data_IF_812196516656
#
_entry.id   IF_812196516656
#
_cell.length_a   1.000
_cell.length_b   1.000
_cell.length_c   1.000
_cell.angle_alpha   90.00
_cell.angle_beta   90.00
_cell.angle_gamma   90.00
#
_symmetry.space_group_name_H-M   'P 1'
#
loop_
_entity.id
_entity.type
_entity.pdbx_description
1 polymer ?
#
# COMPACT_ATOMS: atom_id res chain seq x y z
N UNK A 1 4.66 11.35 9.15
CA UNK A 1 3.44 10.04 9.33
C UNK A 1 3.03 10.12 10.92
N UNK A 2 3.75 10.11 11.78
CA UNK A 2 3.54 9.95 13.58
C UNK A 2 2.42 11.38 13.77
N UNK A 3 3.41 12.82 13.41
CA UNK A 3 2.91 14.09 13.38
C UNK A 3 1.85 14.48 12.61
N UNK A 4 1.80 13.52 11.77
CA UNK A 4 0.29 13.64 11.09
C UNK A 4 -0.96 13.35 11.78
N UNK A 5 -0.95 12.27 12.40
CA UNK A 5 -1.27 11.13 13.41
C UNK A 5 -2.19 11.98 14.42
N UNK A 6 -0.85 12.41 14.81
CA UNK A 6 -1.02 13.42 16.48
C UNK A 6 -1.71 14.67 15.95
N UNK A 7 -1.67 14.79 14.55
CA UNK A 7 -2.71 16.13 14.37
C UNK A 7 -2.26 17.59 14.03
N UNK A 8 -0.45 17.85 14.23
CA UNK A 8 0.20 19.06 13.63
C UNK A 8 -0.49 19.63 12.81
N UNK A 9 -0.85 20.87 13.16
CA UNK A 9 -1.64 22.12 12.29
C UNK A 9 -0.81 21.94 10.59
N UNK A 10 0.44 22.41 11.11
CA UNK A 10 1.57 22.71 9.64
C UNK A 10 1.75 21.13 8.59
N UNK A 11 1.33 20.31 9.28
CA UNK A 11 0.94 19.06 8.44
C UNK A 11 -0.54 19.19 8.41
N UNK A 12 -1.44 19.30 8.41
CA UNK A 12 -2.47 18.95 7.87
C UNK A 12 -2.86 18.94 6.60
N UNK A 13 -3.81 17.70 6.16
CA UNK A 13 -3.63 17.24 5.15
C UNK A 13 -5.65 17.35 4.43
N UNK A 14 -6.11 17.52 5.68
CA UNK A 14 -7.62 17.22 5.36
C UNK A 14 -8.12 18.84 5.52
N UNK A 15 -8.74 18.95 4.14
CA UNK A 15 -9.52 20.95 4.25
C UNK A 15 -10.34 21.19 4.81
N UNK A 16 -11.11 20.11 5.39
CA UNK A 16 -12.43 20.49 6.64
C UNK A 16 -11.48 20.58 7.83
N UNK A 17 -10.51 20.43 8.50
CA UNK A 17 -9.11 20.64 9.34
C UNK A 17 -8.85 22.29 9.34
N UNK A 18 -8.80 22.67 8.43
CA UNK A 18 -7.78 23.84 8.00
C UNK A 18 -7.08 24.25 6.54
N UNK A 19 -5.91 25.06 6.49
CA UNK A 19 -5.45 25.28 5.39
C UNK A 19 -4.72 24.05 4.92
N UNK A 20 -4.39 23.49 3.93
CA UNK A 20 -3.78 21.99 4.03
C UNK A 20 -2.61 22.58 3.47
N UNK A 21 -1.38 22.47 4.59
CA UNK A 21 0.09 22.35 4.55
C UNK A 21 1.01 21.07 3.80
N UNK A 22 0.44 19.93 4.00
CA UNK A 22 1.26 18.40 3.42
C UNK A 22 0.83 17.77 2.70
N UNK A 23 1.08 16.90 2.12
CA UNK A 23 0.44 15.80 1.71
C UNK A 23 0.11 14.66 2.36
N UNK A 24 -1.11 13.93 2.36
CA UNK A 24 -1.69 12.09 3.32
C UNK A 24 -0.49 11.59 3.22
N UNK A 25 0.71 11.34 4.51
CA UNK A 25 1.45 10.31 4.34
C UNK A 25 0.86 8.76 5.00
N UNK A 26 1.23 7.99 4.10
CA UNK A 26 0.74 6.44 4.41
C UNK A 26 1.56 5.40 4.38
N UNK A 27 1.33 4.46 4.41
CA UNK A 27 2.39 3.68 4.18
C UNK A 27 1.58 2.27 3.15
N UNK A 28 2.33 1.78 2.37
CA UNK A 28 2.10 0.99 1.10
C UNK A 28 1.96 -0.64 1.65
N UNK A 29 1.00 -1.04 0.62
CA UNK A 29 0.83 -2.90 0.96
C UNK A 29 2.32 -3.62 1.67
N UNK A 30 2.58 -4.20 2.21
CA UNK A 30 3.81 -5.11 2.96
C UNK A 30 3.77 -6.05 1.66
N UNK A 31 4.53 -6.06 0.60
CA UNK A 31 4.81 -7.52 -0.64
C UNK A 31 5.96 -8.17 -0.34
N UNK A 32 6.37 -7.91 0.87
CA UNK A 32 7.53 -9.10 0.91
C UNK A 32 7.26 -10.04 1.69
N UNK A 33 7.78 -11.24 0.93
CA UNK A 33 7.50 -12.77 1.36
C UNK A 33 9.28 -13.36 1.31
N UNK A 34 9.41 -14.44 2.21
CA UNK A 34 10.65 -15.16 1.95
C UNK A 34 10.70 -16.24 0.77
N UNK A 35 10.50 -15.78 -0.18
CA UNK A 35 10.53 -16.94 -1.46
C UNK A 35 9.06 -17.94 -1.35
N UNK A 36 9.70 -19.45 -1.09
CA UNK A 36 8.23 -20.16 -1.09
C UNK A 36 7.91 -20.52 0.17
N UNK A 37 8.88 -19.80 1.50
CA UNK A 37 8.60 -19.03 2.89
C UNK A 37 6.93 -18.61 3.27
N UNK A 38 6.07 -19.31 3.32
CA UNK A 38 4.79 -18.62 3.32
C UNK A 38 4.20 -18.08 4.71
N UNK A 39 4.20 -16.73 4.12
CA UNK A 39 4.12 -15.80 5.05
C UNK A 39 2.47 -16.19 5.83
N UNK A 40 2.45 -15.38 7.23
CA UNK A 40 1.32 -15.85 7.82
C UNK A 40 -0.08 -15.30 7.13
N UNK A 41 -0.39 -14.65 5.76
CA UNK A 41 -1.57 -14.34 5.09
C UNK A 41 -1.55 -14.91 3.73
N UNK A 42 -0.30 -16.26 3.79
CA UNK A 42 -0.35 -16.98 2.71
C UNK A 42 0.36 -16.63 1.19
N UNK A 43 0.86 -15.38 1.35
CA UNK A 43 1.90 -14.97 0.31
C UNK A 43 3.32 -15.71 0.40
N UNK A 44 3.50 -15.97 -0.95
CA UNK A 44 5.31 -16.86 -1.44
C UNK A 44 5.24 -15.83 -2.45
N UNK A 45 6.83 -15.62 -2.75
CA UNK A 45 7.08 -15.67 -3.95
C UNK A 45 8.19 -16.58 -5.00
N UNK A 46 7.30 -17.31 -5.77
CA UNK A 46 8.19 -18.14 -6.64
C UNK A 46 8.71 -17.68 -8.08
N UNK A 47 9.97 -18.69 -8.51
CA UNK A 47 10.92 -18.27 -9.50
C UNK A 47 9.68 -17.77 -10.82
N UNK A 48 8.57 -18.54 -10.98
CA UNK A 48 7.91 -18.38 -11.65
C UNK A 48 6.92 -16.49 -11.78
N UNK A 49 7.28 -16.25 -10.19
CA UNK A 49 6.85 -14.84 -10.24
C UNK A 49 6.97 -13.53 -10.67
N UNK A 50 8.74 -14.10 -10.91
CA UNK A 50 9.66 -13.18 -11.09
C UNK A 50 10.38 -13.30 -13.23
N UNK A 51 10.37 -12.46 -13.74
CA UNK A 51 11.45 -12.81 -15.12
C UNK A 51 12.42 -13.32 -15.07
N UNK A 52 13.64 -13.71 -15.88
CA UNK A 52 14.72 -14.14 -15.92
C UNK A 52 15.84 -13.41 -15.36
N UNK A 53 15.34 -12.19 -14.50
CA UNK A 53 16.40 -11.40 -13.80
C UNK A 53 16.18 -11.54 -12.20
N UNK A 54 15.04 -12.26 -11.94
CA UNK A 54 14.84 -12.75 -11.19
C UNK A 54 14.11 -11.37 -9.89
N UNK A 55 14.12 -10.28 -10.42
CA UNK A 55 13.67 -9.08 -9.98
C UNK A 55 11.92 -8.48 -10.06
N UNK A 56 11.77 -8.81 -11.30
CA UNK A 56 10.45 -8.05 -12.41
C UNK A 56 9.30 -8.69 -12.39
N UNK A 57 8.28 -8.54 -12.21
CA UNK A 57 6.80 -9.21 -11.60
C UNK A 57 7.10 -10.26 -13.27
N UNK A 58 6.75 -11.46 -13.32
CA UNK A 58 6.33 -12.09 -14.98
C UNK A 58 4.86 -11.53 -15.07
N UNK A 59 3.79 -11.82 -16.46
CA UNK A 59 3.24 -10.74 -16.06
C UNK A 59 1.22 -11.48 -15.09
N UNK A 60 1.95 -13.08 -15.28
CA UNK A 60 0.81 -13.39 -13.67
C UNK A 60 0.34 -12.67 -12.26
N UNK A 61 2.69 -12.59 -11.86
CA UNK A 61 2.85 -12.18 -10.44
C UNK A 61 2.46 -10.54 -10.41
N UNK A 62 2.11 -9.69 -11.99
CA UNK A 62 2.13 -8.58 -11.58
C UNK A 62 0.31 -8.36 -11.32
N UNK A 63 -0.48 -9.36 -11.86
CA UNK A 63 -1.57 -9.09 -11.29
C UNK A 63 -1.80 -9.15 -9.41
N UNK A 64 -0.96 -10.42 -9.41
CA UNK A 64 -0.68 -11.25 -8.12
C UNK A 64 -0.07 -9.57 -7.53
N UNK A 65 0.53 -9.09 -8.06
CA UNK A 65 1.34 -7.41 -6.96
C UNK A 65 -0.24 -6.72 -6.92
N UNK A 66 -1.18 -6.53 -8.25
CA UNK A 66 -2.07 -5.53 -8.37
C UNK A 66 -3.24 -5.87 -7.16
N UNK A 67 -3.79 -7.14 -7.23
CA UNK A 67 -4.56 -7.86 -6.27
C UNK A 67 -4.21 -7.20 -5.01
N UNK A 68 -2.56 -7.43 -4.39
CA UNK A 68 -2.42 -6.98 -3.11
C UNK A 68 -2.21 -5.78 -2.89
N UNK A 69 -2.08 -4.82 -4.07
CA UNK A 69 -2.02 -3.27 -4.08
C UNK A 69 -3.58 -2.86 -3.53
N UNK A 70 -5.04 -3.21 -4.70
CA UNK A 70 -5.98 -3.39 -4.09
C UNK A 70 -6.36 -3.40 -3.44
N UNK A 71 -6.39 -5.09 -2.63
CA UNK A 71 -6.90 -5.05 -1.43
C UNK A 71 -6.46 -4.17 -0.45
N UNK A 72 -5.13 -3.89 -0.08
CA UNK A 72 -4.72 -2.75 0.86
C UNK A 72 -5.37 -1.63 0.59
N UNK A 73 -5.74 -0.92 -0.22
CA UNK A 73 -6.50 0.06 -0.74
C UNK A 73 -7.85 0.40 -0.65
N UNK A 74 -8.83 -0.79 -1.04
CA UNK A 74 -9.69 -0.49 -0.18
C UNK A 74 -10.15 -1.39 1.35
N UNK A 75 -9.31 -2.06 1.86
CA UNK A 75 -9.20 -2.24 3.24
C UNK A 75 -8.53 -1.85 4.02
N UNK A 76 -7.31 -1.30 3.94
CA UNK A 76 -6.15 -0.23 4.94
C UNK A 76 -7.42 0.75 5.40
N UNK A 77 -7.68 1.12 6.90
CA UNK A 77 -8.27 1.90 7.40
C UNK A 77 -8.09 3.32 6.93
N UNK A 78 -6.56 3.72 6.75
CA UNK A 78 -5.91 4.97 6.34
C UNK A 78 -6.46 5.39 4.82
N UNK A 79 -5.91 4.14 3.91
CA UNK A 79 -5.98 3.80 2.32
C UNK A 79 -7.23 4.21 2.00
N UNK A 80 -8.30 3.72 2.50
CA UNK A 80 -9.53 3.71 1.78
C UNK A 80 -10.24 4.46 1.88
N UNK A 81 -10.06 5.35 3.12
CA UNK A 81 -10.57 6.91 2.87
C UNK A 81 -10.42 7.46 2.36
N UNK A 82 -9.25 7.47 1.46
CA UNK A 82 -9.28 8.72 -0.06
C UNK A 82 -9.12 7.87 -1.16
N UNK A 83 -9.25 6.60 -1.46
CA UNK A 83 -9.21 5.62 -2.22
C UNK A 83 -10.80 5.51 -3.05
N UNK A 84 -11.70 5.22 -1.76
CA UNK A 84 -13.10 4.97 -2.53
C UNK A 84 -13.80 6.13 -1.91
N UNK A 85 -13.64 7.27 -1.57
CA UNK A 85 -14.30 8.29 -1.38
C UNK A 85 -14.83 9.02 -2.66
N UNK A 86 -16.02 8.99 -2.63
CA UNK A 86 -17.11 9.66 -3.55
C UNK A 86 -16.54 11.14 -3.53
N UNK A 87 -16.30 11.84 -4.60
CA UNK A 87 -15.81 13.03 -5.09
C UNK A 87 -17.14 14.22 -4.21
#
# INVERSE_FOLDING_TARGET
MQEQIDGSPDLNYDPKRGPVGAPWLAWGPYLWADGLTVRSDGLTWQCEDFRNDGTHPSDSAQRKVAELLLNFLVTDPMAREWFVATP
#
